data_IF_150649121609
#
_entry.id   IF_150649121609
#
_cell.length_a   1.000
_cell.length_b   1.000
_cell.length_c   1.000
_cell.angle_alpha   90.00
_cell.angle_beta   90.00
_cell.angle_gamma   90.00
#
_symmetry.space_group_name_H-M   'P 1'
#
loop_
_entity.id
_entity.type
_entity.pdbx_description
1 polymer ?
#
# COMPACT_ATOMS: atom_id res chain seq x y z
N UNK A 1 14.43 -5.65 3.05
CA UNK A 1 14.99 -5.25 4.18
C UNK A 1 13.53 -4.06 4.78
N UNK A 2 13.57 -3.43 3.61
CA UNK A 2 12.62 -2.04 3.93
C UNK A 2 11.15 -2.38 4.61
N UNK A 3 10.60 -3.55 4.01
CA UNK A 3 9.10 -3.99 4.09
C UNK A 3 8.68 -4.67 5.65
N UNK A 4 10.04 -5.16 6.26
CA UNK A 4 10.43 -5.54 7.44
C UNK A 4 10.19 -4.43 8.66
N UNK A 5 10.74 -3.41 8.22
CA UNK A 5 11.07 -2.01 9.20
C UNK A 5 9.43 -1.82 9.02
N UNK A 6 8.68 -1.46 8.05
CA UNK A 6 7.41 -1.08 7.80
C UNK A 6 6.52 -2.02 8.69
N UNK A 7 6.89 -3.55 8.94
CA UNK A 7 5.39 -4.43 8.91
C UNK A 7 6.54 -4.10 10.81
N UNK A 8 6.92 -3.49 10.95
CA UNK A 8 7.57 -3.22 12.55
C UNK A 8 7.41 -1.74 13.68
N UNK A 9 7.03 -0.73 12.36
CA UNK A 9 7.24 0.55 12.76
C UNK A 9 5.19 0.29 12.97
N UNK A 10 4.76 -0.50 11.66
CA UNK A 10 3.25 -0.33 11.91
C UNK A 10 2.39 -1.05 13.17
N UNK A 11 3.25 -1.83 13.60
CA UNK A 11 2.73 -2.58 15.08
C UNK A 11 3.16 -1.46 16.15
N UNK A 12 4.05 -0.52 15.77
CA UNK A 12 4.72 0.44 17.14
C UNK A 12 3.98 1.22 16.91
N UNK A 13 3.85 1.64 15.76
CA UNK A 13 2.33 3.32 15.48
C UNK A 13 1.05 3.07 16.11
N UNK A 14 0.80 3.88 17.15
CA UNK A 14 -0.80 3.27 17.66
C UNK A 14 -2.06 4.54 16.94
N UNK A 15 -1.61 5.07 15.82
CA UNK A 15 -2.01 5.77 14.71
C UNK A 15 -1.95 6.39 14.09
N UNK A 16 -2.34 6.02 12.93
CA UNK A 16 -2.09 6.78 11.60
C UNK A 16 -2.92 7.75 11.18
N UNK A 17 -3.17 8.58 10.40
CA UNK A 17 -3.92 9.39 10.23
C UNK A 17 -4.83 8.84 8.75
N UNK A 18 -5.87 8.98 8.76
CA UNK A 18 -5.79 8.57 6.53
C UNK A 18 -4.82 9.18 5.71
N UNK A 19 -4.41 10.37 5.86
CA UNK A 19 -3.26 11.02 4.77
C UNK A 19 -2.16 9.85 4.68
N UNK A 20 -1.63 9.65 5.67
CA UNK A 20 -0.12 8.62 6.14
C UNK A 20 -1.31 6.98 5.45
N UNK A 21 -2.14 6.51 5.94
CA UNK A 21 -2.76 5.49 5.21
C UNK A 21 -2.52 5.53 3.68
N UNK A 22 -3.43 6.38 3.39
CA UNK A 22 -3.33 6.42 2.05
C UNK A 22 -1.75 6.82 1.22
N UNK A 23 -0.85 7.46 1.76
CA UNK A 23 0.71 7.24 1.34
C UNK A 23 1.04 5.98 1.19
N UNK A 24 0.96 5.83 2.96
CA UNK A 24 1.49 4.21 2.59
C UNK A 24 0.90 3.13 1.94
N UNK A 25 -0.46 3.34 1.43
CA UNK A 25 -1.28 2.51 0.72
C UNK A 25 -0.46 2.24 -0.67
N UNK A 26 -0.50 3.94 -0.89
CA UNK A 26 0.01 4.03 -2.69
C UNK A 26 1.54 4.12 -3.21
N UNK A 27 2.46 4.06 -1.55
CA UNK A 27 3.85 3.64 -1.69
C UNK A 27 4.02 2.26 -1.80
N UNK A 28 2.90 1.54 -1.34
CA UNK A 28 3.33 -0.05 -1.40
C UNK A 28 2.36 -0.46 -2.71
N UNK A 29 1.96 0.39 -3.45
CA UNK A 29 1.33 0.38 -4.60
C UNK A 29 2.06 0.82 -5.75
N UNK A 30 3.31 1.46 -5.20
CA UNK A 30 4.25 1.78 -6.48
C UNK A 30 4.97 0.78 -7.11
N UNK A 31 5.44 -0.10 -6.60
CA UNK A 31 6.23 -0.99 -6.86
C UNK A 31 5.08 -2.06 -8.09
N UNK A 32 3.66 -2.49 -7.41
CA UNK A 32 2.94 -2.73 -8.35
C UNK A 32 2.49 -3.08 -9.23
N UNK A 33 2.98 -1.38 -9.61
CA UNK A 33 2.23 -0.74 -11.10
C UNK A 33 2.95 -0.96 -11.63
N UNK A 34 3.11 -1.74 -13.01
CA UNK A 34 4.07 -1.76 -13.94
C UNK A 34 4.31 -0.54 -14.80
N UNK A 35 3.35 0.65 -14.95
CA UNK A 35 3.59 1.82 -15.24
C UNK A 35 4.42 2.82 -14.91
N UNK A 36 5.23 1.98 -13.49
CA UNK A 36 5.79 3.15 -12.24
C UNK A 36 7.22 3.23 -12.54
N UNK A 37 7.71 5.12 -12.91
CA UNK A 37 8.48 4.65 -13.21
C UNK A 37 9.80 4.76 -12.27
N UNK A 38 9.51 3.95 -11.40
CA UNK A 38 10.65 4.25 -10.30
C UNK A 38 11.49 2.18 -10.95
N UNK A 39 12.75 2.65 -11.60
CA UNK A 39 14.05 2.76 -11.66
C UNK A 39 14.18 0.92 -11.23
N UNK A 40 13.38 0.13 -11.78
CA UNK A 40 13.22 -1.29 -11.16
C UNK A 40 14.15 -2.27 -11.75
N UNK A 41 15.61 -2.04 -11.73
CA UNK A 41 16.54 -2.90 -12.92
C UNK A 41 16.06 -3.82 -12.78
N UNK A 42 16.60 -4.43 -14.06
CA UNK A 42 16.07 -5.52 -15.50
C UNK A 42 16.31 -7.04 -14.63
N UNK A 43 16.51 -6.88 -12.96
CA UNK A 43 16.63 -8.41 -11.96
C UNK A 43 14.71 -8.71 -11.11
N UNK A 44 14.15 -9.35 -11.90
CA UNK A 44 13.50 -9.87 -10.68
C UNK A 44 13.19 -10.16 -9.51
N UNK A 45 13.25 -8.77 -8.67
CA UNK A 45 12.69 -8.99 -7.42
C UNK A 45 11.37 -8.62 -6.89
N UNK A 46 10.63 -8.07 -7.89
CA UNK A 46 9.07 -7.60 -7.85
C UNK A 46 8.50 -8.65 -7.15
N UNK A 47 8.35 -10.49 -7.59
CA UNK A 47 7.58 -11.37 -6.97
C UNK A 47 7.83 -11.17 -5.17
N UNK A 48 9.01 -10.92 -4.58
CA UNK A 48 9.95 -11.45 -3.51
C UNK A 48 9.26 -10.47 -2.57
N UNK A 49 9.59 -9.43 -3.63
CA UNK A 49 8.91 -7.51 -2.58
C UNK A 49 7.68 -7.82 -2.59
N UNK A 50 6.85 -8.54 -3.51
CA UNK A 50 5.26 -8.51 -3.07
C UNK A 50 4.67 -9.40 -2.03
N UNK A 51 5.49 -10.49 -2.30
CA UNK A 51 4.74 -11.57 -1.06
C UNK A 51 5.11 -10.88 0.77
N UNK A 52 6.23 -10.12 0.35
CA UNK A 52 6.46 -9.34 1.75
C UNK A 52 5.62 -7.64 1.91
N UNK A 53 5.11 -7.48 1.00
CA UNK A 53 4.42 -6.47 0.96
C UNK A 53 3.18 -6.73 1.21
N UNK A 54 2.41 -7.62 0.91
CA UNK A 54 0.99 -8.42 1.16
C UNK A 54 0.42 -8.46 2.79
N UNK A 55 1.36 -8.52 3.32
CA UNK A 55 0.96 -8.69 4.99
C UNK A 55 1.09 -7.52 5.59
N UNK A 56 1.74 -6.41 4.89
CA UNK A 56 2.26 -5.50 5.63
C UNK A 56 1.01 -3.93 5.11
N UNK A 57 0.41 -4.64 3.48
CA UNK A 57 -0.78 -3.84 3.53
C UNK A 57 -1.62 -3.75 4.25
N UNK A 58 -2.00 -5.40 3.91
CA UNK A 58 -3.18 -6.07 5.05
C UNK A 58 -3.21 -5.80 6.68
N UNK A 59 -2.15 -5.82 7.18
CA UNK A 59 -2.22 -4.84 8.46
C UNK A 59 -2.17 -3.44 8.81
N UNK A 60 -2.00 -2.84 7.60
CA UNK A 60 -2.33 -1.42 7.61
C UNK A 60 -3.91 -1.05 7.31
N UNK A 61 -4.28 -1.42 6.65
CA UNK A 61 -5.76 -1.49 6.42
C UNK A 61 -6.76 -2.24 7.41
N UNK A 62 -6.36 -3.32 7.94
CA UNK A 62 -7.04 -4.22 8.92
C UNK A 62 -7.09 -3.26 10.35
N UNK A 63 -5.73 -2.08 10.76
CA UNK A 63 -5.25 -1.62 11.80
C UNK A 63 -5.47 0.03 11.51
N UNK A 64 -5.22 0.35 10.51
CA UNK A 64 -5.76 2.00 10.60
C UNK A 64 -6.61 2.55 9.51
N UNK A 65 -6.67 1.61 8.79
CA UNK A 65 -7.91 2.30 6.91
C UNK A 65 -9.09 1.58 8.25
N UNK A 66 -10.23 3.06 8.16
CA UNK A 66 -11.37 3.36 8.02
C UNK A 66 -11.78 2.98 7.12
N UNK A 67 -13.04 1.55 7.39
CA UNK A 67 -13.35 0.86 6.42
C UNK A 67 -14.44 1.60 5.54
N UNK A 68 -15.16 2.74 6.57
CA UNK A 68 -15.84 3.56 5.41
C UNK A 68 -15.08 4.53 4.48
N UNK A 69 -14.40 5.12 4.93
CA UNK A 69 -13.71 5.67 4.33
C UNK A 69 -12.68 4.71 3.02
N UNK A 70 -12.33 4.00 3.27
CA UNK A 70 -12.01 2.98 2.63
C UNK A 70 -12.61 2.45 1.61
N UNK A 71 -13.91 2.07 1.48
CA UNK A 71 -15.08 1.62 0.80
C UNK A 71 -14.93 3.19 -0.08
N UNK A 72 -15.22 4.15 0.44
CA UNK A 72 -15.53 5.40 -0.13
C UNK A 72 -14.72 6.08 -1.37
N UNK A 73 -13.71 5.50 -1.12
CA UNK A 73 -11.93 5.77 -2.02
C UNK A 73 -11.75 4.94 -2.97
N UNK A 74 -11.79 3.19 -2.12
CA UNK A 74 -11.29 2.07 -3.05
C UNK A 74 -12.47 1.35 -2.95
N UNK A 75 -13.40 1.35 -3.58
CA UNK A 75 -14.66 0.37 -3.38
C UNK A 75 -14.38 -1.05 -3.80
N UNK A 76 -14.01 -1.04 -4.94
CA UNK A 76 -13.26 -2.50 -5.32
C UNK A 76 -11.86 -2.96 -4.97
N UNK A 77 -11.17 -2.37 -3.57
CA UNK A 77 -10.65 -3.07 -3.06
C UNK A 77 -10.69 -4.03 -2.48
N UNK A 78 -9.81 -5.54 -2.54
CA UNK A 78 -10.01 -6.75 -2.27
C UNK A 78 -10.45 -6.41 -0.30
N UNK A 79 -10.98 -7.44 -0.06
CA UNK A 79 -11.27 -7.50 1.27
C UNK A 79 -10.15 -8.05 1.90
N UNK A 80 -9.56 -7.33 3.17
CA UNK A 80 -8.50 -8.05 4.05
C UNK A 80 -8.64 -9.36 4.73
N UNK A 81 -9.78 -9.98 4.57
CA UNK A 81 -10.15 -11.27 5.38
C UNK A 81 -9.68 -12.24 6.03
N UNK A 82 -8.23 -12.73 5.38
CA UNK A 82 -7.65 -13.79 5.74
C UNK A 82 -7.40 -14.77 4.73
N UNK A 83 -8.17 -14.23 3.38
CA UNK A 83 -7.83 -15.01 2.30
C UNK A 83 -6.42 -15.40 1.50
N UNK A 84 -6.28 -16.25 1.15
CA UNK A 84 -4.96 -16.81 0.18
C UNK A 84 -4.44 -15.99 -1.11
N UNK A 85 -5.72 -15.88 -1.20
CA UNK A 85 -6.28 -15.01 -2.69
C UNK A 85 -5.81 -13.44 -2.44
N UNK A 86 -5.67 -12.69 -1.42
CA UNK A 86 -5.54 -11.03 -1.24
C UNK A 86 -4.05 -10.84 -2.01
N UNK A 87 -3.17 -11.48 -2.03
CA UNK A 87 -2.30 -10.77 -2.96
C UNK A 87 -2.33 -10.71 -4.13
N UNK A 88 -2.67 -11.89 -5.19
CA UNK A 88 -3.31 -11.68 -6.18
C UNK A 88 -4.52 -11.13 -6.39
N UNK A 89 -5.50 -10.75 -5.75
CA UNK A 89 -6.75 -9.54 -6.09
C UNK A 89 -6.09 -8.22 -5.66
N UNK A 90 -5.14 -7.73 -4.88
CA UNK A 90 -4.36 -6.82 -4.79
C UNK A 90 -3.92 -6.47 -5.70
N UNK A 91 -2.80 -7.35 -6.48
CA UNK A 91 -2.25 -7.18 -7.64
C UNK A 91 -3.40 -7.41 -9.10
N UNK A 92 -4.19 -7.57 -8.78
CA UNK A 92 -5.07 -7.19 -10.10
C UNK A 92 -5.62 -5.77 -10.19
N UNK A 93 -6.59 -5.89 -8.98
CA UNK A 93 -6.51 -4.04 -8.51
C UNK A 93 -5.71 -2.89 -8.53
N UNK A 94 -4.19 -3.28 -8.43
CA UNK A 94 -3.60 -2.67 -8.74
C UNK A 94 -3.60 -2.02 -10.03
N UNK A 95 -3.51 -2.80 -11.05
CA UNK A 95 -3.76 -2.62 -12.20
C UNK A 95 -4.68 -1.92 -12.64
N UNK A 96 -5.94 -1.74 -12.24
CA UNK A 96 -7.29 -1.37 -12.24
C UNK A 96 -7.36 0.44 -12.37
N UNK A 97 -7.89 1.34 -13.23
CA UNK A 97 -7.71 2.68 -13.49
C UNK A 97 -8.66 3.32 -11.96
N UNK A 98 -8.81 2.56 -10.92
CA UNK A 98 -9.43 3.15 -9.87
C UNK A 98 -8.30 3.43 -8.46
N UNK A 99 -7.79 2.50 -8.97
CA UNK A 99 -5.79 2.51 -8.10
C UNK A 99 -5.46 3.70 -8.46
N UNK A 100 -4.84 3.73 -9.91
CA UNK A 100 -4.32 4.72 -10.28
C UNK A 100 -4.85 6.09 -10.22
N UNK A 101 -5.98 6.01 -9.99
CA UNK A 101 -7.18 7.57 -9.97
C UNK A 101 -6.39 7.87 -8.57
N UNK A 102 -6.75 7.06 -7.51
CA UNK A 102 -6.23 7.24 -6.28
C UNK A 102 -4.54 7.51 -5.91
N UNK A 103 -3.94 6.89 -6.22
CA UNK A 103 -2.13 7.00 -6.39
C UNK A 103 -1.98 8.25 -6.89
N UNK A 104 -3.25 8.64 -8.15
CA UNK A 104 -2.63 9.92 -8.36
C UNK A 104 -3.08 11.15 -7.67
N UNK A 105 -4.31 10.60 -7.08
CA UNK A 105 -4.88 11.87 -6.10
C UNK A 105 -4.46 12.06 -4.67
N UNK A 106 -3.80 10.97 -4.14
CA UNK A 106 -3.32 11.03 -2.60
C UNK A 106 -1.56 10.77 -2.58
N UNK A 107 -0.69 10.16 -3.43
CA UNK A 107 0.37 9.79 -3.21
C UNK A 107 1.29 11.19 -3.65
N UNK A 108 0.60 11.70 -5.15
CA UNK A 108 1.50 12.93 -6.03
C UNK A 108 0.93 14.05 -4.74
N UNK A 109 0.33 14.52 -4.17
CA UNK A 109 -0.17 15.30 -3.60
C UNK A 109 -0.37 15.38 -2.10
N UNK A 110 -0.32 14.02 -1.26
CA UNK A 110 0.71 13.86 0.22
C UNK A 110 1.92 14.28 0.02
N UNK A 111 1.96 15.16 0.99
CA UNK A 111 3.82 15.86 1.26
C UNK A 111 3.80 14.29 2.70
N UNK A 112 4.99 13.74 2.81
CA UNK A 112 5.56 13.04 3.67
C UNK A 112 5.45 13.42 5.01
N UNK A 113 4.36 13.37 5.84
CA UNK A 113 4.19 14.18 7.46
C UNK A 113 5.82 13.72 8.06
N UNK A 114 6.49 14.47 8.74
CA UNK A 114 7.69 14.02 9.37
C UNK A 114 7.86 12.83 9.89
N UNK A 115 7.12 12.12 10.22
CA UNK A 115 7.13 10.59 10.90
C UNK A 115 7.58 9.94 9.57
N UNK A 116 7.65 10.50 8.78
CA UNK A 116 7.94 9.28 7.37
C UNK A 116 9.37 9.80 6.76
N UNK A 117 10.04 10.75 7.59
CA UNK A 117 11.60 10.86 7.37
C UNK A 117 11.94 10.21 8.29
N UNK A 118 11.87 9.69 9.51
CA UNK A 118 12.47 9.25 10.61
C UNK A 118 12.88 7.43 9.77
N UNK A 119 12.49 6.86 8.40
CA UNK A 119 11.80 5.81 8.31
C UNK A 119 13.16 5.55 7.04
#
# INVERSE_FOLDING_TARGET
>A
MACVKLHSLLQTVLSLGWDEVCFLLGRLGAPLWPGGVMEAGPNGGHTETFSQLVPIVRTLLDQHADPVTLHGLLPSLPVTNGSPTFAQDLQSYSHTVEWLDFYQRHVSTAQPSSIFFFI
#
